data_IF_116837244201
#
_entry.id   IF_116837244201
#
_cell.length_a   1.000
_cell.length_b   1.000
_cell.length_c   1.000
_cell.angle_alpha   90.00
_cell.angle_beta   90.00
_cell.angle_gamma   90.00
#
_symmetry.space_group_name_H-M   'P 1'
#
loop_
_entity.id
_entity.type
_entity.pdbx_description
1 polymer ?
#
# COMPACT_ATOMS: atom_id res chain seq x y z
N UNK A 1 53.07 -30.39 -6.11
CA UNK A 1 53.56 -30.74 -4.23
C UNK A 1 54.12 -29.39 -4.13
N UNK A 2 52.51 -28.34 -3.25
CA UNK A 2 52.89 -26.91 -3.10
C UNK A 2 51.72 -27.09 -1.57
N UNK A 3 52.12 -27.14 -0.58
CA UNK A 3 50.90 -27.16 0.38
C UNK A 3 50.86 -26.12 1.06
N UNK A 4 49.63 -25.17 0.71
CA UNK A 4 49.39 -24.23 1.38
C UNK A 4 49.31 -24.37 2.49
N UNK A 5 49.82 -23.82 3.76
CA UNK A 5 50.00 -23.28 4.90
C UNK A 5 48.70 -22.71 5.61
N UNK A 6 48.00 -22.63 5.93
CA UNK A 6 46.55 -22.09 6.73
C UNK A 6 47.32 -21.79 8.32
N UNK A 7 48.13 -20.90 8.38
CA UNK A 7 48.30 -20.02 9.58
C UNK A 7 47.26 -19.19 10.35
N UNK A 8 46.86 -20.04 11.30
CA UNK A 8 46.42 -19.05 12.41
C UNK A 8 45.68 -17.77 12.42
N UNK A 9 44.75 -17.24 12.04
CA UNK A 9 43.98 -16.41 12.44
C UNK A 9 42.15 -16.48 12.69
N UNK A 10 41.49 -17.71 12.60
CA UNK A 10 40.29 -17.62 12.64
C UNK A 10 40.21 -17.79 13.79
N UNK A 11 39.07 -16.23 14.34
CA UNK A 11 38.43 -16.81 15.76
C UNK A 11 37.31 -17.06 15.16
N UNK A 12 36.86 -18.61 15.52
CA UNK A 12 35.80 -19.38 15.73
C UNK A 12 34.85 -18.63 16.73
N UNK A 13 33.52 -17.74 16.36
CA UNK A 13 32.95 -17.40 17.69
C UNK A 13 32.28 -17.78 18.30
N UNK A 14 32.28 -18.01 19.72
CA UNK A 14 31.95 -19.28 20.91
C UNK A 14 30.61 -19.32 20.61
N UNK A 15 30.01 -19.09 19.76
CA UNK A 15 28.08 -18.59 19.56
C UNK A 15 27.73 -19.44 18.30
N UNK A 16 28.39 -20.11 18.05
CA UNK A 16 28.38 -20.57 16.30
C UNK A 16 27.43 -21.52 16.58
N UNK A 17 27.58 -22.64 17.66
CA UNK A 17 26.52 -23.92 17.59
C UNK A 17 25.04 -23.20 17.90
N UNK A 18 24.67 -21.61 18.74
CA UNK A 18 23.67 -21.11 18.86
C UNK A 18 22.90 -20.19 17.31
N UNK A 19 23.87 -20.17 16.75
CA UNK A 19 23.26 -19.80 15.30
C UNK A 19 22.73 -20.95 14.25
N UNK A 20 23.61 -22.39 14.46
CA UNK A 20 23.43 -23.59 13.53
C UNK A 20 21.97 -23.66 14.03
N UNK A 21 21.79 -24.10 15.73
CA UNK A 21 20.55 -24.37 16.02
C UNK A 21 19.40 -23.46 15.76
N UNK A 22 19.65 -22.07 15.73
CA UNK A 22 18.69 -21.08 15.48
C UNK A 22 18.51 -21.23 14.16
N UNK A 23 19.48 -21.38 13.19
CA UNK A 23 19.13 -21.88 11.72
C UNK A 23 18.28 -22.85 11.33
N UNK A 24 18.38 -23.99 11.88
CA UNK A 24 17.70 -25.19 12.30
C UNK A 24 16.01 -25.39 12.50
N UNK A 25 15.88 -24.22 13.71
CA UNK A 25 14.60 -24.47 14.30
C UNK A 25 14.21 -23.39 13.22
N UNK A 26 14.77 -22.04 12.88
CA UNK A 26 14.32 -21.10 12.22
C UNK A 26 13.78 -22.39 10.57
N UNK A 27 14.55 -23.38 9.96
CA UNK A 27 14.34 -24.18 8.87
C UNK A 27 13.23 -25.29 9.04
N UNK A 28 13.05 -25.15 10.36
CA UNK A 28 12.01 -26.42 10.83
C UNK A 28 10.51 -25.33 10.75
N UNK A 29 10.28 -24.20 11.34
CA UNK A 29 9.47 -23.07 11.50
C UNK A 29 8.71 -22.92 9.73
N UNK A 30 9.71 -22.73 8.62
CA UNK A 30 9.76 -22.54 7.38
C UNK A 30 9.11 -23.62 6.79
N UNK A 31 9.75 -25.11 7.03
CA UNK A 31 9.26 -25.81 6.49
C UNK A 31 7.85 -26.61 6.80
N UNK A 32 7.75 -26.18 8.29
CA UNK A 32 6.40 -26.29 8.50
C UNK A 32 5.13 -25.58 8.37
N UNK A 33 5.48 -24.28 7.61
CA UNK A 33 4.48 -23.60 7.02
C UNK A 33 4.98 -23.82 5.52
N UNK A 34 5.80 -24.35 4.82
CA UNK A 34 5.50 -24.41 3.60
C UNK A 34 4.73 -26.18 3.62
N UNK A 35 4.94 -26.63 4.46
CA UNK A 35 3.85 -27.80 4.10
C UNK A 35 2.26 -27.66 4.55
N UNK A 36 2.07 -26.83 5.37
CA UNK A 36 0.86 -26.02 5.28
C UNK A 36 0.00 -25.41 4.34
N UNK A 37 0.95 -24.86 3.21
CA UNK A 37 -0.05 -24.24 2.30
C UNK A 37 0.05 -25.24 1.00
N UNK A 38 0.70 -26.36 1.21
CA UNK A 38 0.51 -27.54 -0.08
C UNK A 38 -0.71 -28.58 0.34
N UNK A 39 -1.74 -28.57 1.49
CA UNK A 39 -2.46 -29.51 1.75
C UNK A 39 -3.99 -28.85 1.43
N UNK A 40 -4.29 -27.79 0.35
CA UNK A 40 -5.49 -27.42 0.25
C UNK A 40 -6.26 -27.92 -1.01
N UNK A 41 -6.65 -29.49 -0.61
CA UNK A 41 -7.66 -30.11 -0.95
C UNK A 41 -8.42 -30.89 0.20
N UNK A 42 -9.41 -30.44 0.66
CA UNK A 42 -10.43 -30.95 1.92
C UNK A 42 -11.54 -31.26 1.19
N UNK A 43 -12.10 -32.34 1.21
CA UNK A 43 -13.60 -32.17 0.87
C UNK A 43 -14.46 -31.33 1.49
N UNK A 44 -15.46 -30.69 0.90
CA UNK A 44 -16.48 -29.91 0.95
C UNK A 44 -17.39 -31.36 1.87
N UNK A 45 -17.50 -30.82 2.77
CA UNK A 45 -18.56 -31.49 4.16
C UNK A 45 -19.31 -30.86 4.56
N UNK A 46 -20.84 -30.13 3.48
CA UNK A 46 -21.72 -29.31 3.66
C UNK A 46 -22.52 -30.08 5.18
N UNK A 47 -21.96 -29.06 6.07
CA UNK A 47 -22.59 -29.21 6.99
C UNK A 47 -23.50 -28.08 7.14
N UNK A 48 -24.94 -28.29 7.09
CA UNK A 48 -25.70 -27.33 7.04
C UNK A 48 -25.73 -26.55 8.33
N UNK A 49 -24.96 -25.23 8.20
CA UNK A 49 -25.35 -24.68 8.69
C UNK A 49 -26.31 -23.40 9.04
N UNK A 50 -27.62 -23.80 9.82
CA UNK A 50 -28.38 -22.23 10.29
C UNK A 50 -28.02 -21.15 10.08
N UNK A 51 -27.53 -20.64 9.21
CA UNK A 51 -27.49 -19.03 9.72
C UNK A 51 -28.81 -18.95 9.86
N UNK A 52 -28.89 -17.83 10.77
CA UNK A 52 -30.09 -17.04 10.99
C UNK A 52 -29.51 -16.09 9.93
N UNK A 53 -30.40 -16.29 8.59
CA UNK A 53 -30.44 -15.24 7.64
C UNK A 53 -31.73 -13.96 8.13
N UNK A 54 -31.31 -13.18 9.06
CA UNK A 54 -32.10 -11.85 9.13
C UNK A 54 -31.79 -11.23 7.84
N UNK A 55 -32.90 -11.44 7.20
CA UNK A 55 -33.62 -10.53 5.86
C UNK A 55 -33.96 -9.42 6.45
N UNK A 56 -32.62 -8.48 6.78
CA UNK A 56 -32.74 -6.93 6.71
C UNK A 56 -33.46 -6.54 5.68
N UNK A 57 -34.41 -5.77 5.74
CA UNK A 57 -34.89 -4.78 4.63
C UNK A 57 -33.46 -3.89 4.68
N UNK A 58 -33.06 -4.11 3.86
CA UNK A 58 -31.43 -3.30 3.50
C UNK A 58 -32.27 -1.24 3.92
N UNK A 59 -31.74 -0.57 4.56
CA UNK A 59 -32.43 0.76 4.46
C UNK A 59 -31.62 1.39 4.45
N UNK A 60 -31.06 2.37 3.41
CA UNK A 60 -30.26 3.04 3.11
C UNK A 60 -29.91 4.33 4.55
N UNK A 61 -30.27 4.18 5.14
CA UNK A 61 -30.21 5.02 6.82
C UNK A 61 -29.44 4.54 8.04
N UNK A 62 -29.46 3.13 7.66
CA UNK A 62 -28.75 2.24 8.60
C UNK A 62 -27.00 2.72 8.13
N UNK A 63 -26.71 2.44 6.91
CA UNK A 63 -25.46 2.28 6.31
C UNK A 63 -24.82 3.62 6.42
N UNK A 64 -25.27 4.62 6.64
CA UNK A 64 -25.36 6.14 6.45
C UNK A 64 -24.67 6.59 8.19
N UNK A 65 -25.81 5.75 9.06
CA UNK A 65 -25.18 6.04 10.25
C UNK A 65 -24.10 5.82 10.86
N UNK A 66 -23.73 3.93 10.41
CA UNK A 66 -22.32 3.40 10.61
C UNK A 66 -20.92 4.38 10.20
N UNK A 67 -21.30 4.74 9.03
CA UNK A 67 -20.19 5.55 8.37
C UNK A 67 -20.07 6.34 9.14
N UNK A 68 -21.03 7.44 9.34
CA UNK A 68 -21.03 8.30 10.12
C UNK A 68 -20.17 8.41 11.70
N UNK A 69 -20.88 7.43 12.51
CA UNK A 69 -19.86 6.92 13.85
C UNK A 69 -18.47 7.06 13.60
N UNK A 70 -18.55 5.70 12.40
CA UNK A 70 -16.53 5.57 12.20
C UNK A 70 -15.85 6.86 11.91
N UNK A 71 -16.34 8.01 11.50
CA UNK A 71 -15.50 8.70 10.79
C UNK A 71 -15.64 10.18 12.37
N UNK A 72 -16.46 9.95 12.94
CA UNK A 72 -16.44 10.61 14.14
C UNK A 72 -15.62 10.38 15.35
N UNK A 73 -15.96 8.80 15.21
CA UNK A 73 -14.68 8.15 16.47
C UNK A 73 -13.51 8.19 15.82
N UNK A 74 -13.20 8.32 14.68
CA UNK A 74 -11.75 8.76 13.86
C UNK A 74 -11.27 9.45 13.01
N UNK A 75 -11.78 10.98 13.59
CA UNK A 75 -11.99 11.99 12.60
C UNK A 75 -10.46 12.50 11.76
N UNK A 76 -9.78 11.80 12.22
CA UNK A 76 -8.07 12.01 11.59
C UNK A 76 -7.97 11.12 10.53
N UNK A 77 -9.08 9.95 10.14
CA UNK A 77 -8.98 9.19 9.11
C UNK A 77 -8.28 9.19 8.27
N UNK A 78 -7.71 8.23 7.64
CA UNK A 78 -6.87 8.42 6.16
C UNK A 78 -7.98 8.38 5.26
N UNK A 79 -9.32 7.64 5.36
CA UNK A 79 -10.56 7.84 4.32
C UNK A 79 -11.21 9.44 4.87
N UNK A 80 -10.98 10.41 5.66
CA UNK A 80 -11.83 11.32 5.67
C UNK A 80 -12.57 12.07 4.60
N UNK A 81 -11.27 12.23 3.53
CA UNK A 81 -11.72 13.00 2.11
C UNK A 81 -12.91 11.92 1.41
N UNK A 82 -13.01 11.05 1.40
CA UNK A 82 -13.56 9.99 0.84
C UNK A 82 -15.05 9.67 1.61
N UNK A 83 -15.13 10.52 2.82
CA UNK A 83 -16.62 9.67 3.55
C UNK A 83 -18.10 10.48 2.71
N UNK A 84 -18.02 11.38 2.25
CA UNK A 84 -19.20 11.55 1.13
C UNK A 84 -19.35 10.62 -0.10
N UNK A 85 -18.27 9.91 -0.50
CA UNK A 85 -18.21 9.05 -1.21
C UNK A 85 -19.11 7.67 -0.50
N UNK A 86 -18.12 7.05 0.56
CA UNK A 86 -19.29 5.95 1.40
C UNK A 86 -20.37 6.11 1.63
N UNK A 87 -20.58 7.53 2.31
CA UNK A 87 -21.96 7.78 2.45
C UNK A 87 -23.19 7.56 1.45
N UNK A 88 -22.49 7.51 -0.01
CA UNK A 88 -22.95 7.75 -1.29
C UNK A 88 -23.41 6.67 -1.72
N UNK A 89 -22.57 5.82 -1.85
CA UNK A 89 -22.30 4.47 -2.38
C UNK A 89 -22.55 2.98 -1.83
N UNK A 90 -22.26 3.09 -0.34
CA UNK A 90 -22.39 2.35 0.48
C UNK A 90 -23.66 1.43 0.69
N UNK A 91 -23.52 0.36 0.85
CA UNK A 91 -24.96 -0.69 0.99
C UNK A 91 -24.96 -1.02 2.33
N UNK A 92 -26.21 -0.91 2.90
CA UNK A 92 -26.01 -1.65 4.74
C UNK A 92 -25.70 -3.36 4.82
N UNK A 93 -24.77 -4.17 4.74
CA UNK A 93 -24.92 -5.57 4.92
C UNK A 93 -25.49 -6.23 5.63
N UNK A 94 -25.11 -5.24 7.51
CA UNK A 94 -25.23 -5.97 8.65
C UNK A 94 -25.38 -7.37 8.76
N UNK A 95 -24.51 -8.09 8.14
CA UNK A 95 -24.35 -9.59 8.49
C UNK A 95 -23.63 -9.95 9.40
N UNK A 96 -22.98 -10.67 10.29
CA UNK A 96 -22.42 -11.06 11.51
C UNK A 96 -22.54 -12.70 11.40
N UNK A 97 -21.45 -12.99 11.98
CA UNK A 97 -20.75 -14.38 12.77
C UNK A 97 -20.29 -14.15 13.84
N UNK A 98 -20.64 -15.12 15.09
CA UNK A 98 -19.83 -15.14 16.19
C UNK A 98 -19.01 -16.64 15.96
N UNK A 99 -17.93 -16.82 16.68
CA UNK A 99 -17.14 -17.93 17.08
C UNK A 99 -16.49 -17.34 18.57
N UNK A 100 -16.08 -18.46 19.19
CA UNK A 100 -14.75 -18.47 20.24
C UNK A 100 -15.02 -16.74 21.24
N UNK A 101 -16.58 -16.92 21.18
CA UNK A 101 -16.67 -15.13 22.21
C UNK A 101 -16.42 -14.23 21.19
N UNK A 102 -15.87 -14.20 19.99
CA UNK A 102 -15.88 -13.00 18.77
C UNK A 102 -16.69 -13.17 17.68
N UNK A 103 -17.53 -11.73 17.72
CA UNK A 103 -18.67 -11.37 16.93
C UNK A 103 -17.52 -10.65 15.59
N UNK A 104 -17.28 -11.15 14.41
CA UNK A 104 -17.23 -10.36 13.03
C UNK A 104 -18.15 -10.25 12.26
N UNK A 105 -18.64 -8.99 12.25
CA UNK A 105 -19.52 -8.24 11.32
C UNK A 105 -19.14 -7.03 10.03
N UNK A 106 -19.96 -7.51 9.53
CA UNK A 106 -19.53 -6.52 7.98
C UNK A 106 -20.80 -6.04 8.03
N UNK A 107 -20.20 -4.53 8.37
CA UNK A 107 -21.78 -3.36 8.17
C UNK A 107 -21.82 -2.64 6.80
N UNK A 108 -20.72 -2.19 6.47
CA UNK A 108 -21.11 -1.63 4.99
C UNK A 108 -20.26 -1.88 3.80
N UNK A 109 -20.43 -2.58 1.98
CA UNK A 109 -20.09 -2.53 1.47
C UNK A 109 -20.02 -1.09 0.46
N UNK A 110 -19.11 -0.75 -0.01
CA UNK A 110 -18.86 -0.06 -1.43
C UNK A 110 -18.14 -0.42 -3.06
N UNK A 111 -18.49 -1.06 -3.95
CA UNK A 111 -17.54 -1.93 -4.81
C UNK A 111 -17.43 -0.88 -6.13
N UNK A 112 -16.34 -0.94 -6.75
CA UNK A 112 -16.26 -0.39 -8.20
C UNK A 112 -15.64 -0.61 -8.92
N UNK A 113 -15.14 -0.36 -10.45
CA UNK A 113 -14.48 -1.11 -10.96
C UNK A 113 -13.02 -1.24 -10.96
N UNK A 114 -12.28 -0.30 -9.76
CA UNK A 114 -11.32 -0.39 -9.21
C UNK A 114 -11.49 -1.12 -7.90
N UNK A 115 -11.98 -0.45 -6.37
CA UNK A 115 -11.97 -0.80 -5.66
C UNK A 115 -12.87 -1.85 -5.11
N UNK A 116 -12.62 -2.45 -4.10
CA UNK A 116 -13.71 -3.13 -3.14
C UNK A 116 -13.43 -2.09 -1.69
N UNK A 117 -14.41 -1.65 -1.00
CA UNK A 117 -14.56 -1.07 0.11
C UNK A 117 -15.40 -1.82 1.29
N UNK A 118 -14.59 -1.93 2.40
CA UNK A 118 -16.33 -2.31 3.49
C UNK A 118 -15.43 -2.00 4.46
N UNK A 119 -17.07 -1.71 5.54
CA UNK A 119 -16.91 -1.04 6.75
C UNK A 119 -17.00 -2.32 7.66
N UNK A 120 -16.26 -2.47 8.76
CA UNK A 120 -17.03 -3.70 9.98
C UNK A 120 -16.65 -3.35 11.13
N UNK A 121 -17.00 -4.13 12.21
CA UNK A 121 -16.77 -4.49 13.64
C UNK A 121 -16.82 -5.45 13.81
N UNK A 122 -16.06 -5.72 15.06
CA UNK A 122 -15.24 -7.35 15.98
C UNK A 122 -15.92 -6.51 17.24
N UNK A 123 -16.67 -7.61 17.89
CA UNK A 123 -16.91 -7.38 19.43
C UNK A 123 -15.91 -8.57 20.19
N UNK A 124 -15.69 -8.11 21.19
CA UNK A 124 -15.09 -9.14 21.86
C UNK A 124 -15.80 -9.70 23.55
N UNK A 125 -16.30 -10.73 23.89
CA UNK A 125 -16.69 -11.01 25.69
C UNK A 125 -15.65 -10.92 26.47
N UNK A 126 -14.42 -10.34 25.69
CA UNK A 126 -13.38 -10.24 27.04
C UNK A 126 -12.88 -8.99 26.00
N UNK A 127 -11.76 -8.49 26.85
CA UNK A 127 -11.49 -7.38 26.80
C UNK A 127 -10.30 -7.44 25.63
N UNK A 128 -9.88 -6.91 24.82
CA UNK A 128 -9.16 -7.19 23.45
C UNK A 128 -7.51 -7.13 23.50
N UNK A 129 -7.33 -6.30 24.67
CA UNK A 129 -5.98 -6.07 25.43
C UNK A 129 -5.53 -7.50 26.41
N UNK A 130 -6.40 -8.24 26.87
CA UNK A 130 -6.45 -8.73 27.55
C UNK A 130 -6.01 -10.58 26.97
N UNK A 131 -6.57 -10.52 25.69
CA UNK A 131 -5.97 -11.66 24.73
C UNK A 131 -4.97 -11.54 24.23
N UNK A 132 -4.16 -10.58 24.25
CA UNK A 132 -2.82 -10.30 23.96
C UNK A 132 -2.64 -8.75 24.34
N UNK A 133 -1.51 -8.60 25.02
CA UNK A 133 -0.85 -6.65 25.61
C UNK A 133 -0.90 -6.03 23.69
N UNK A 134 -0.45 -7.40 22.62
CA UNK A 134 -0.12 -6.15 21.55
C UNK A 134 -1.72 -5.57 20.80
N UNK A 135 -2.84 -6.36 20.94
CA UNK A 135 -3.82 -5.92 20.65
C UNK A 135 -4.24 -4.90 21.34
N UNK A 136 -3.36 -4.19 22.54
CA UNK A 136 -3.98 -2.67 22.99
C UNK A 136 -3.50 -1.51 21.65
N UNK A 137 -3.13 -1.82 20.34
CA UNK A 137 -3.05 -1.01 19.56
C UNK A 137 -3.68 -2.27 18.30
N UNK A 138 -5.26 -0.13 18.40
CA UNK A 138 -5.98 -0.76 16.65
C UNK A 138 -5.28 -1.81 15.67
N UNK A 139 -4.39 -1.05 15.19
CA UNK A 139 -3.41 -1.45 14.09
C UNK A 139 -3.04 -2.58 14.05
N UNK A 140 -2.58 -3.15 15.42
CA UNK A 140 -1.93 -4.89 15.35
C UNK A 140 -3.28 -5.70 16.00
N UNK A 141 -4.37 -4.97 16.59
CA UNK A 141 -5.71 -5.51 16.42
C UNK A 141 -6.72 -5.70 15.29
N UNK A 142 -6.43 -5.32 14.14
CA UNK A 142 -7.00 -4.80 12.53
C UNK A 142 -6.60 -6.81 11.92
N UNK A 143 -8.05 -7.42 11.57
CA UNK A 143 -7.37 -8.47 11.26
C UNK A 143 -6.93 -8.32 9.86
N UNK A 144 -6.36 -9.80 9.17
CA UNK A 144 -5.96 -10.06 7.71
C UNK A 144 -7.69 -10.66 7.16
N UNK A 145 -8.14 -9.95 6.34
CA UNK A 145 -8.99 -10.11 5.50
C UNK A 145 -8.87 -10.88 3.87
N UNK A 146 -9.62 -11.87 4.02
CA UNK A 146 -9.63 -12.34 2.76
C UNK A 146 -11.55 -12.30 2.24
N UNK A 147 -11.21 -11.98 0.61
CA UNK A 147 -12.26 -12.15 0.15
C UNK A 147 -12.06 -13.80 -1.19
N UNK A 148 -13.43 -14.03 -1.35
CA UNK A 148 -13.30 -15.40 -2.31
C UNK A 148 -14.16 -14.89 -2.76
N UNK A 149 -14.26 -15.07 -4.32
CA UNK A 149 -14.94 -15.24 -5.43
C UNK A 149 -14.67 -16.95 -6.17
N UNK A 150 -16.16 -16.93 -6.36
CA UNK A 150 -15.88 -18.04 -6.97
C UNK A 150 -15.13 -19.31 -6.64
N UNK A 151 -14.98 -19.23 -5.21
CA UNK A 151 -14.01 -19.84 -4.62
C UNK A 151 -12.70 -20.08 -4.83
N UNK A 152 -12.20 -18.73 -5.23
CA UNK A 152 -10.54 -19.04 -5.52
C UNK A 152 -10.55 -17.39 -4.69
N UNK A 153 -9.76 -17.28 -4.23
CA UNK A 153 -9.43 -15.74 -3.35
C UNK A 153 -9.01 -14.74 -4.59
N UNK A 154 -10.08 -13.42 -4.12
CA UNK A 154 -9.83 -12.57 -4.97
C UNK A 154 -7.88 -11.96 -4.59
N UNK A 155 -7.48 -11.93 -6.02
CA UNK A 155 -6.08 -11.75 -5.66
C UNK A 155 -6.02 -10.22 -5.89
N UNK A 156 -5.85 -8.97 -4.91
CA UNK A 156 -5.51 -7.91 -4.47
C UNK A 156 -4.25 -7.31 -5.17
N UNK A 157 -3.68 -7.63 -5.91
CA UNK A 157 -2.14 -7.56 -6.29
C UNK A 157 -1.45 -6.67 -5.51
N UNK A 158 -1.69 -6.26 -3.58
CA UNK A 158 -0.89 -5.99 -2.42
C UNK A 158 -0.05 -5.79 -1.97
N UNK A 159 0.88 -4.65 -2.49
CA UNK A 159 2.44 -4.36 -1.65
C UNK A 159 2.10 -3.50 -1.09
N UNK A 160 1.96 -3.82 0.33
CA UNK A 160 1.54 -3.20 1.53
C UNK A 160 0.58 -3.93 2.60
N UNK A 161 0.57 -5.08 2.70
CA UNK A 161 -0.84 -5.68 3.63
C UNK A 161 -1.32 -4.79 4.19
N UNK A 162 -0.89 -3.83 4.96
CA UNK A 162 -1.85 -2.21 5.61
C UNK A 162 -2.44 -1.38 5.48
N UNK A 163 -1.32 -0.62 3.85
CA UNK A 163 -1.86 0.45 3.55
C UNK A 163 -2.86 0.69 2.81
N UNK A 164 -3.56 -0.04 3.10
CA UNK A 164 -5.48 -0.39 2.58
C UNK A 164 -6.56 -0.93 3.86
N UNK A 165 -5.94 -0.83 5.19
CA UNK A 165 -6.97 -1.13 6.14
C UNK A 165 -6.49 -0.39 7.26
N UNK A 166 -8.01 0.32 8.05
CA UNK A 166 -7.83 0.97 8.87
C UNK A 166 -8.43 0.72 10.14
N UNK A 167 -8.36 1.21 11.40
CA UNK A 167 -9.37 0.17 12.72
C UNK A 167 -9.03 1.32 14.07
N UNK A 168 -9.66 1.65 14.55
CA UNK A 168 -10.53 1.89 15.52
C UNK A 168 -10.93 2.13 17.31
N UNK A 169 -10.42 1.59 18.01
CA UNK A 169 -11.36 1.00 19.28
C UNK A 169 -12.71 1.86 19.84
N UNK A 170 -13.78 1.43 19.62
CA UNK A 170 -14.75 2.32 20.16
C UNK A 170 -14.71 2.11 21.80
N UNK A 171 -14.26 0.67 22.31
CA UNK A 171 -14.30 0.28 23.49
C UNK A 171 -12.86 -0.83 23.66
N UNK A 172 -13.20 -1.04 25.05
CA UNK A 172 -11.82 -2.09 25.06
C UNK A 172 -12.35 -3.70 24.66
N UNK A 173 -13.45 -3.59 24.37
CA UNK A 173 -14.53 -4.84 23.45
C UNK A 173 -14.74 -5.06 21.74
N UNK A 174 -14.79 -3.56 21.94
CA UNK A 174 -15.14 -3.32 20.45
C UNK A 174 -13.89 -2.66 19.92
N UNK A 175 -13.39 -3.37 18.22
CA UNK A 175 -12.98 -3.03 17.10
C UNK A 175 -13.94 -2.48 15.86
N UNK A 176 -14.05 -1.25 15.84
CA UNK A 176 -14.46 -0.77 14.13
C UNK A 176 -13.37 -0.37 13.04
N UNK A 177 -13.21 -0.73 11.96
CA UNK A 177 -12.51 -0.97 10.84
C UNK A 177 -13.25 -0.36 9.35
N UNK A 178 -11.98 -0.15 8.58
CA UNK A 178 -12.51 0.07 7.08
C UNK A 178 -11.40 -0.80 6.29
N UNK A 179 -11.39 -1.25 5.54
CA UNK A 179 -10.57 -2.43 4.43
C UNK A 179 -11.05 -1.33 3.19
N UNK A 180 -10.69 -0.92 2.49
CA UNK A 180 -10.24 -0.44 0.67
C UNK A 180 -9.11 -1.87 -0.01
N UNK A 181 -9.68 -1.79 -0.81
CA UNK A 181 -8.26 -2.99 -2.02
C UNK A 181 -8.59 -2.77 -3.41
N UNK A 182 -7.79 -2.55 -4.21
CA UNK A 182 -7.69 -2.46 -5.70
C UNK A 182 -7.98 -3.55 -6.21
N UNK A 183 -8.64 -4.01 -7.33
CA UNK A 183 -9.82 -4.92 -7.80
C UNK A 183 -10.07 -4.61 -9.20
N UNK A 184 -9.31 -4.22 -9.96
CA UNK A 184 -9.05 -3.87 -11.34
C UNK A 184 -8.93 -5.39 -12.37
N UNK A 185 -8.56 -6.30 -11.58
CA UNK A 185 -8.92 -7.64 -12.44
C UNK A 185 -9.67 -8.77 -11.41
N UNK A 186 -10.63 -8.19 -10.92
CA UNK A 186 -10.98 -9.31 -10.09
C UNK A 186 -12.51 -9.17 -10.95
N UNK A 187 -12.84 -7.94 -11.28
CA UNK A 187 -14.18 -8.19 -12.11
C UNK A 187 -15.49 -8.38 -11.54
N UNK A 188 -15.80 -7.56 -9.83
CA UNK A 188 -16.81 -7.96 -9.18
C UNK A 188 -18.12 -7.18 -9.37
N UNK A 189 -19.16 -7.45 -10.21
CA UNK A 189 -20.08 -6.94 -10.73
C UNK A 189 -21.47 -7.47 -9.78
N UNK A 190 -22.84 -6.65 -9.93
CA UNK A 190 -23.89 -6.78 -9.44
C UNK A 190 -24.03 -8.05 -9.48
N UNK A 191 -24.53 -8.35 -8.45
CA UNK A 191 -24.81 -9.99 -8.27
C UNK A 191 -23.81 -11.32 -8.19
N UNK A 192 -22.76 -10.41 -8.02
CA UNK A 192 -21.74 -11.44 -7.84
C UNK A 192 -21.53 -11.77 -6.22
N UNK A 193 -21.34 -13.11 -6.06
CA UNK A 193 -21.26 -13.73 -4.37
C UNK A 193 -19.70 -13.66 -4.16
N UNK A 194 -19.46 -13.49 -2.74
CA UNK A 194 -18.17 -12.92 -2.22
C UNK A 194 -18.47 -13.86 -0.77
N UNK A 195 -17.67 -14.53 -0.55
CA UNK A 195 -17.23 -14.95 0.44
C UNK A 195 -16.47 -14.34 1.58
N UNK A 196 -16.93 -13.30 2.32
CA UNK A 196 -15.49 -12.39 3.20
C UNK A 196 -14.96 -13.77 4.16
N UNK A 197 -13.90 -14.07 3.91
CA UNK A 197 -12.80 -15.55 5.25
C UNK A 197 -12.11 -14.82 6.30
N UNK A 198 -12.48 -15.39 7.19
CA UNK A 198 -11.70 -15.68 8.38
C UNK A 198 -11.16 -16.54 9.11
N UNK A 199 -10.60 -17.13 9.64
CA UNK A 199 -9.84 -18.32 10.21
C UNK A 199 -9.08 -17.62 11.44
N UNK A 200 -8.98 -16.66 11.91
CA UNK A 200 -8.07 -16.15 12.72
C UNK A 200 -8.16 -15.01 13.28
N UNK A 201 -8.70 -14.38 14.74
CA UNK A 201 -9.45 -13.35 14.52
C UNK A 201 -9.08 -13.17 16.73
N UNK A 202 -7.66 -11.89 16.62
CA UNK A 202 -7.40 -11.81 18.30
C UNK A 202 -6.63 -13.04 19.10
N UNK A 203 -5.65 -13.73 17.79
CA UNK A 203 -5.17 -14.89 18.58
C UNK A 203 -5.70 -16.23 18.19
N UNK A 204 -7.30 -15.92 18.55
CA UNK A 204 -8.13 -17.17 18.15
C UNK A 204 -8.19 -17.76 16.86
N UNK A 205 -7.95 -18.94 16.80
CA UNK A 205 -8.93 -19.88 15.69
C UNK A 205 -10.39 -20.27 16.11
N UNK A 206 -11.04 -19.73 14.76
CA UNK A 206 -12.26 -19.88 14.45
C UNK A 206 -12.46 -19.83 13.16
N UNK A 207 -14.30 -19.90 13.09
CA UNK A 207 -15.11 -19.51 11.51
C UNK A 207 -15.87 -18.57 11.23
N UNK A 208 -15.37 -17.15 10.76
CA UNK A 208 -16.23 -16.23 11.06
C UNK A 208 -16.66 -15.79 9.48
N UNK A 209 -16.62 -16.36 8.70
CA UNK A 209 -16.95 -16.00 7.28
C UNK A 209 -18.19 -16.30 7.12
N UNK A 210 -18.18 -15.04 6.39
CA UNK A 210 -19.24 -13.98 5.84
C UNK A 210 -20.04 -14.47 3.80
N UNK A 211 -20.74 -14.80 3.71
CA UNK A 211 -21.27 -15.05 2.62
C UNK A 211 -22.13 -13.58 1.67
N UNK A 212 -21.81 -12.71 1.09
CA UNK A 212 -22.87 -11.72 0.49
C UNK A 212 -22.73 -11.94 -0.80
N UNK A 213 -23.80 -11.55 -1.13
CA UNK A 213 -24.37 -11.18 -2.67
C UNK A 213 -24.35 -9.99 -3.00
N UNK A 214 -24.09 -8.92 -3.63
CA UNK A 214 -23.34 -7.94 -4.08
C UNK A 214 -25.38 -7.49 -4.64
N UNK A 215 -25.97 -6.47 -4.42
CA UNK A 215 -26.88 -5.90 -5.24
C UNK A 215 -26.24 -4.52 -6.09
N UNK A 216 -27.08 -3.75 -6.56
CA UNK A 216 -26.94 -2.85 -7.66
C UNK A 216 -26.23 -1.32 -7.17
N UNK A 217 -27.00 -0.91 -5.77
CA UNK A 217 -26.29 0.02 -5.39
C UNK A 217 -24.71 -0.16 -4.48
N UNK A 218 -24.42 -1.08 -4.27
CA UNK A 218 -22.99 -1.55 -3.77
C UNK A 218 -21.97 -1.66 -5.02
N UNK A 219 -22.38 -1.58 -6.31
CA UNK A 219 -21.60 -2.13 -7.26
C UNK A 219 -22.12 -0.36 -8.54
N UNK A 220 -22.82 0.61 -7.73
CA UNK A 220 -23.34 1.72 -8.63
C UNK A 220 -22.51 2.73 -8.97
N UNK A 221 -21.18 2.76 -8.61
CA UNK A 221 -20.36 3.63 -8.41
C UNK A 221 -20.13 4.64 -9.86
N UNK A 222 -19.46 5.62 -10.11
CA UNK A 222 -19.49 6.68 -11.00
C UNK A 222 -17.77 5.78 -11.55
N UNK A 223 -17.52 4.74 -11.80
CA UNK A 223 -16.58 4.34 -12.35
C UNK A 223 -16.59 4.11 -13.90
N UNK A 224 -15.55 4.39 -14.59
CA UNK A 224 -15.27 4.13 -15.68
C UNK A 224 -14.03 3.36 -16.27
N UNK A 225 -14.26 1.90 -16.43
CA UNK A 225 -13.04 1.07 -17.07
C UNK A 225 -12.70 1.31 -18.43
N UNK A 226 -11.43 1.96 -18.77
CA UNK A 226 -11.14 2.07 -19.97
C UNK A 226 -9.98 0.79 -20.56
N UNK A 227 -10.29 0.19 -21.52
CA UNK A 227 -9.64 -1.30 -22.36
C UNK A 227 -8.48 -0.34 -22.97
N UNK A 228 -7.05 -0.26 -22.52
CA UNK A 228 -6.45 0.03 -23.27
C UNK A 228 -5.46 -0.82 -24.41
N UNK A 229 -4.71 -1.68 -24.01
CA UNK A 229 -4.11 -2.76 -24.70
C UNK A 229 -2.77 -2.23 -25.41
N UNK A 230 -2.30 -1.17 -25.10
CA UNK A 230 -1.61 -0.38 -25.72
C UNK A 230 0.36 -1.23 -25.12
N UNK A 231 0.90 -1.70 -26.25
CA UNK A 231 2.30 -2.05 -25.64
C UNK A 231 3.02 -1.54 -26.34
N UNK A 232 4.53 -1.35 -25.53
CA UNK A 232 5.82 -0.73 -26.12
C UNK A 232 7.17 -1.56 -25.79
N UNK A 233 8.04 -1.67 -26.04
CA UNK A 233 9.61 -2.03 -25.70
C UNK A 233 10.18 -0.23 -25.05
N UNK A 234 10.30 -1.01 -24.00
CA UNK A 234 11.30 -0.10 -22.74
C UNK A 234 12.53 -0.42 -22.88
N UNK A 235 13.42 -0.09 -23.09
CA UNK A 235 14.84 -0.32 -22.98
C UNK A 235 15.22 0.96 -22.11
N UNK A 236 16.22 -0.07 -20.92
CA UNK A 236 16.81 0.85 -20.33
C UNK A 236 18.55 0.14 -20.18
N UNK A 237 19.38 1.26 -19.69
CA UNK A 237 20.38 0.83 -18.82
C UNK A 237 20.34 -0.16 -17.29
N UNK A 238 20.42 -1.06 -17.04
CA UNK A 238 20.37 -2.37 -16.00
C UNK A 238 22.10 -2.05 -15.36
N UNK A 239 22.19 -2.05 -13.82
CA UNK A 239 23.24 -2.79 -13.47
C UNK A 239 23.21 -4.67 -13.49
N UNK A 240 23.74 -5.18 -13.84
CA UNK A 240 23.41 -6.46 -14.02
C UNK A 240 25.16 -7.29 -13.05
N UNK A 241 25.77 -6.90 -12.40
CA UNK A 241 26.61 -7.21 -12.06
C UNK A 241 27.48 -6.05 -11.02
N UNK A 242 27.51 -6.59 -9.59
CA UNK A 242 28.82 -5.85 -9.04
C UNK A 242 30.36 -6.29 -9.08
N UNK A 243 31.03 -6.32 -9.68
CA UNK A 243 32.51 -7.24 -9.53
C UNK A 243 32.82 -6.74 -8.42
N UNK A 244 33.03 -7.09 -6.95
CA UNK A 244 33.26 -6.64 -5.34
C UNK A 244 34.55 -6.63 -5.44
N UNK A 245 35.34 -7.21 -6.63
CA UNK A 245 36.64 -7.19 -6.56
C UNK A 245 37.47 -6.18 -7.12
N UNK A 246 36.53 -5.21 -8.51
CA UNK A 246 37.33 -4.40 -9.05
C UNK A 246 36.65 -3.50 -8.84
N UNK A 247 35.64 -3.26 -8.24
CA UNK A 247 34.94 -1.78 -7.74
C UNK A 247 34.07 -1.24 -8.90
N UNK A 248 33.88 -1.87 -9.92
CA UNK A 248 33.60 -1.46 -11.38
C UNK A 248 32.27 -2.41 -11.36
N UNK A 249 31.18 -1.28 -11.71
CA UNK A 249 29.78 -1.98 -11.57
C UNK A 249 29.70 -2.07 -13.41
N UNK A 250 29.17 -3.44 -13.46
CA UNK A 250 28.54 -3.52 -15.35
C UNK A 250 27.15 -3.38 -15.52
N UNK A 251 27.15 -2.58 -16.88
CA UNK A 251 25.75 -2.71 -17.35
C UNK A 251 25.47 -3.31 -18.73
N UNK A 252 24.31 -3.23 -18.69
CA UNK A 252 23.79 -3.82 -19.78
C UNK A 252 22.61 -2.80 -20.69
N UNK A 253 22.18 -2.84 -21.97
CA UNK A 253 21.02 -2.60 -22.00
C UNK A 253 19.74 -3.90 -21.94
N UNK A 254 18.93 -3.96 -21.36
CA UNK A 254 17.39 -4.82 -21.23
C UNK A 254 16.45 -3.95 -22.07
N UNK A 255 15.56 -4.88 -22.27
CA UNK A 255 14.21 -4.89 -23.19
C UNK A 255 13.72 -5.71 -21.97
N UNK A 256 12.65 -4.19 -21.50
CA UNK A 256 10.88 -4.69 -21.27
C UNK A 256 10.24 -4.93 -22.35
N UNK A 257 9.15 -6.02 -22.45
CA UNK A 257 7.88 -5.31 -23.38
C UNK A 257 6.58 -5.11 -21.56
N UNK A 258 6.31 -3.53 -22.16
CA UNK A 258 5.80 -2.97 -21.30
C UNK A 258 4.25 -2.51 -21.81
N UNK A 259 3.07 -3.40 -21.47
CA UNK A 259 1.53 -3.34 -21.55
C UNK A 259 0.76 -2.34 -20.69
N UNK A 260 -0.21 -1.19 -21.04
CA UNK A 260 -0.94 -0.48 -20.32
C UNK A 260 -2.49 -1.23 -20.78
N UNK A 261 -2.77 -2.04 -19.83
CA UNK A 261 -3.75 -3.02 -19.57
C UNK A 261 -5.48 -2.55 -19.84
N UNK A 262 -5.35 -1.39 -19.19
CA UNK A 262 -6.32 -0.85 -18.48
C UNK A 262 -6.20 0.40 -17.16
N UNK A 263 -7.04 1.17 -17.93
CA UNK A 263 -7.30 2.71 -16.75
C UNK A 263 -8.84 2.35 -16.19
N UNK A 264 -8.70 2.31 -14.80
CA UNK A 264 -9.98 2.68 -13.84
C UNK A 264 -10.09 3.68 -13.81
N UNK A 265 -11.14 4.81 -13.57
CA UNK A 265 -11.36 6.09 -13.18
C UNK A 265 -12.44 6.17 -12.53
N UNK A 266 -12.33 5.98 -10.77
CA UNK A 266 -13.86 5.98 -9.83
C UNK A 266 -13.49 6.69 -8.73
N UNK A 267 -14.57 7.14 -7.83
CA UNK A 267 -15.01 8.31 -6.97
C UNK A 267 -14.09 7.69 -5.83
N UNK A 268 -13.59 6.17 -5.91
CA UNK A 268 -12.87 5.96 -4.84
C UNK A 268 -11.43 6.02 -4.86
N UNK A 269 -10.80 6.07 -6.20
CA UNK A 269 -9.49 6.56 -6.35
C UNK A 269 -9.17 5.98 -8.38
N UNK A 270 -8.31 6.34 -8.58
CA UNK A 270 -7.70 6.03 -9.96
C UNK A 270 -6.99 4.54 -9.87
N UNK A 271 -6.77 4.16 -11.03
CA UNK A 271 -5.32 2.84 -11.17
C UNK A 271 -5.28 2.69 -12.46
N UNK A 272 -3.89 2.29 -13.02
CA UNK A 272 -3.36 2.47 -13.90
C UNK A 272 -3.10 0.35 -13.96
N UNK A 273 -3.65 -0.22 -14.55
CA UNK A 273 -3.20 -1.78 -14.86
C UNK A 273 -2.17 -1.97 -15.64
N UNK A 274 -0.82 -2.28 -15.69
CA UNK A 274 -0.01 -2.80 -16.67
C UNK A 274 0.80 -4.11 -16.49
N UNK A 275 0.81 -4.85 -17.60
CA UNK A 275 1.56 -6.25 -17.74
C UNK A 275 3.00 -6.34 -18.16
N UNK A 276 4.18 -6.51 -17.71
CA UNK A 276 5.16 -6.64 -18.14
C UNK A 276 5.81 -7.96 -18.09
N UNK A 277 7.04 -7.54 -19.87
CA UNK A 277 7.47 -9.04 -20.07
C UNK A 277 9.25 -8.83 -20.33
N UNK A 278 10.06 -9.31 -19.54
CA UNK A 278 11.30 -9.14 -19.82
C UNK A 278 11.69 -10.39 -19.96
N UNK A 279 12.89 -10.92 -21.37
CA UNK A 279 13.60 -11.78 -21.48
C UNK A 279 15.13 -12.27 -20.88
N UNK A 280 15.46 -10.65 -20.35
CA UNK A 280 16.46 -9.99 -19.59
C UNK A 280 16.60 -10.87 -18.55
N UNK A 281 17.68 -11.36 -18.10
CA UNK A 281 17.66 -11.25 -16.28
C UNK A 281 19.16 -10.19 -15.69
N UNK A 282 18.83 -9.93 -14.67
CA UNK A 282 19.55 -8.86 -14.32
C UNK A 282 19.73 -9.12 -12.55
N UNK A 283 20.84 -9.07 -12.48
CA UNK A 283 20.97 -10.09 -11.09
C UNK A 283 20.31 -11.63 -10.63
N UNK A 284 19.94 -12.22 -11.53
CA UNK A 284 18.96 -13.85 -11.76
C UNK A 284 17.82 -13.50 -11.52
N UNK A 285 17.26 -12.40 -11.45
CA UNK A 285 16.03 -11.74 -11.48
C UNK A 285 15.17 -11.13 -13.23
N UNK A 286 13.99 -11.06 -13.88
CA UNK A 286 14.03 -10.58 -14.48
C UNK A 286 14.13 -9.18 -14.41
N UNK A 287 14.59 -8.59 -16.04
CA UNK A 287 14.46 -7.04 -15.85
C UNK A 287 13.15 -6.48 -15.81
N UNK A 288 12.75 -5.27 -15.35
CA UNK A 288 11.42 -4.74 -15.34
C UNK A 288 11.34 -3.63 -14.83
N UNK A 289 10.45 -2.53 -15.62
CA UNK A 289 10.12 -1.30 -15.12
C UNK A 289 9.53 -1.48 -14.36
N UNK A 290 8.75 -1.83 -13.85
CA UNK A 290 8.14 -1.75 -12.72
C UNK A 290 7.33 -0.63 -12.37
N UNK A 291 7.64 0.31 -11.40
CA UNK A 291 7.05 1.57 -11.04
C UNK A 291 7.53 2.54 -10.99
N UNK A 292 8.70 2.30 -12.27
CA UNK A 292 9.69 3.43 -12.97
C UNK A 292 9.30 4.18 -14.14
N UNK A 293 7.61 4.86 -13.75
CA UNK A 293 7.06 5.70 -14.69
C UNK A 293 6.38 6.98 -14.26
N UNK A 294 6.64 8.33 -14.92
CA UNK A 294 5.08 9.19 -14.33
C UNK A 294 4.27 9.13 -15.46
N UNK A 295 3.22 9.93 -15.07
CA UNK A 295 2.17 9.81 -15.69
C UNK A 295 1.64 11.55 -16.17
N UNK A 296 1.34 11.78 -17.46
CA UNK A 296 0.98 13.19 -17.72
C UNK A 296 -0.65 13.61 -18.48
N UNK A 297 -1.25 13.76 -18.01
CA UNK A 297 -2.38 14.83 -18.83
C UNK A 297 -2.83 14.58 -19.99
N UNK A 298 -3.52 14.88 -20.82
CA UNK A 298 -3.62 15.57 -21.82
C UNK A 298 -3.36 17.45 -21.86
N UNK A 299 -3.41 17.64 -21.10
CA UNK A 299 -2.96 19.53 -20.76
C UNK A 299 -1.76 19.22 -20.25
N UNK A 300 -0.57 18.29 -20.41
CA UNK A 300 0.44 18.08 -20.14
C UNK A 300 0.97 18.27 -18.48
N UNK A 301 -0.22 18.18 -17.82
CA UNK A 301 0.49 18.04 -16.06
C UNK A 301 0.61 16.84 -15.67
N UNK A 302 2.02 16.76 -15.12
CA UNK A 302 1.81 15.50 -13.90
C UNK A 302 1.02 15.30 -13.48
N UNK A 303 0.96 13.61 -13.40
CA UNK A 303 -0.29 13.17 -12.35
C UNK A 303 0.37 12.27 -11.32
N UNK A 304 0.21 12.82 -9.84
CA UNK A 304 1.09 11.63 -8.88
C UNK A 304 0.35 10.16 -8.56
N UNK A 305 1.36 9.22 -8.87
CA UNK A 305 1.49 7.89 -8.67
C UNK A 305 1.27 7.76 -7.54
N UNK A 306 0.38 7.21 -6.71
CA UNK A 306 0.67 6.75 -5.54
C UNK A 306 0.86 5.10 -5.31
N UNK A 307 1.72 4.90 -4.57
CA UNK A 307 2.16 3.21 -3.89
C UNK A 307 2.66 2.84 -5.06
N UNK A 308 3.88 3.23 -5.56
CA UNK A 308 4.74 2.45 -6.38
C UNK A 308 5.62 1.36 -6.01
N UNK A 309 5.07 0.10 -5.73
CA UNK A 309 5.25 -1.09 -5.29
C UNK A 309 4.69 -1.69 -6.19
N UNK A 310 5.80 -2.47 -7.43
CA UNK A 310 5.17 -3.35 -8.33
C UNK A 310 5.39 -5.27 -8.29
N UNK A 311 4.99 -6.16 -8.70
CA UNK A 311 4.86 -7.49 -8.47
C UNK A 311 6.34 -7.72 -8.80
N UNK A 312 7.30 -8.48 -8.50
CA UNK A 312 8.33 -9.32 -8.97
C UNK A 312 8.04 -10.47 -9.74
N UNK A 313 8.38 -10.89 -11.57
CA UNK A 313 8.36 -12.02 -11.82
C UNK A 313 8.93 -13.33 -11.40
N UNK A 314 8.85 -14.33 -11.03
CA UNK A 314 9.49 -15.12 -10.36
C UNK A 314 10.41 -16.05 -11.34
N UNK A 315 10.26 -15.56 -12.41
CA UNK A 315 11.12 -16.13 -13.64
C UNK A 315 11.11 -15.08 -14.89
N UNK A 316 12.01 -15.54 -15.81
CA UNK A 316 12.23 -14.58 -17.20
C UNK A 316 11.07 -15.20 -17.80
N UNK A 317 10.69 -14.06 -18.75
CA UNK A 317 9.68 -14.61 -20.18
C UNK A 317 8.35 -14.94 -18.96
N UNK A 318 8.06 -14.87 -17.99
CA UNK A 318 6.51 -14.88 -17.30
C UNK A 318 6.32 -13.39 -17.24
N UNK A 319 4.64 -13.32 -17.81
CA UNK A 319 4.69 -12.02 -17.64
C UNK A 319 3.92 -11.50 -15.78
N UNK A 320 3.98 -10.17 -15.63
CA UNK A 320 3.91 -9.66 -14.38
C UNK A 320 2.76 -8.51 -14.68
N UNK A 321 1.63 -8.79 -14.05
CA UNK A 321 1.10 -7.66 -14.12
C UNK A 321 0.53 -6.38 -12.66
N UNK A 322 0.51 -5.43 -12.93
CA UNK A 322 0.60 -4.71 -11.95
C UNK A 322 -0.14 -3.42 -11.62
N UNK A 323 -0.84 -2.89 -10.59
CA UNK A 323 -1.93 -2.11 -10.81
C UNK A 323 -1.79 -0.56 -9.67
N UNK A 324 -1.18 0.36 -9.98
CA UNK A 324 -0.91 1.74 -9.29
C UNK A 324 -2.16 2.38 -9.44
N UNK A 325 -2.20 3.14 -8.25
CA UNK A 325 -3.29 4.01 -8.11
C UNK A 325 -2.34 5.58 -8.43
N UNK A 326 -3.24 6.35 -9.28
CA UNK A 326 -2.92 7.48 -9.30
C UNK A 326 -4.18 8.98 -8.92
N UNK A 327 -3.59 9.93 -8.20
CA UNK A 327 -4.58 10.91 -8.16
C UNK A 327 -4.24 11.98 -9.70
N UNK A 328 -5.95 11.80 -10.35
CA UNK A 328 -6.75 12.65 -10.70
C UNK A 328 -6.39 14.07 -10.79
N UNK A 329 -6.38 15.16 -12.15
CA UNK A 329 -6.46 16.39 -11.59
C UNK A 329 -7.53 17.36 -11.90
N UNK A 330 -8.34 16.43 -12.71
CA UNK A 330 -9.38 16.70 -13.09
C UNK A 330 -10.23 15.34 -13.50
N UNK A 331 -11.66 15.50 -13.58
CA UNK A 331 -12.67 14.13 -13.65
C UNK A 331 -12.99 13.84 -15.56
N UNK A 332 -11.98 14.95 -16.08
CA UNK A 332 -12.53 14.97 -17.77
C UNK A 332 -11.31 14.17 -18.35
N UNK A 333 -10.29 13.70 -18.01
CA UNK A 333 -9.26 13.24 -18.39
C UNK A 333 -9.30 12.66 -20.09
N UNK A 334 -8.65 12.97 -21.42
CA UNK A 334 -9.38 12.76 -21.84
C UNK A 334 -8.22 11.19 -22.75
N UNK A 335 -6.99 11.95 -22.21
CA UNK A 335 -6.05 10.91 -22.32
C UNK A 335 -4.78 10.78 -21.47
N UNK A 336 -3.85 9.69 -21.02
CA UNK A 336 -2.79 10.20 -20.86
C UNK A 336 -1.45 9.47 -21.23
N UNK A 337 -0.40 9.97 -20.62
CA UNK A 337 0.95 9.36 -21.38
C UNK A 337 1.86 9.31 -20.06
N UNK A 338 1.90 8.02 -20.66
CA UNK A 338 3.30 7.16 -19.38
C UNK A 338 4.55 7.50 -19.96
N UNK A 339 5.00 7.71 -19.08
CA UNK A 339 6.72 8.30 -19.35
C UNK A 339 7.52 7.04 -18.70
N UNK A 340 8.45 6.41 -19.18
CA UNK A 340 9.50 5.47 -18.05
C UNK A 340 10.89 6.43 -17.88
N UNK A 341 10.80 6.09 -16.47
CA UNK A 341 12.37 7.06 -16.15
C UNK A 341 13.38 6.42 -15.38
N UNK A 342 14.52 6.86 -15.51
CA UNK A 342 15.61 6.06 -15.19
C UNK A 342 16.43 7.09 -13.79
N UNK A 343 17.16 6.78 -13.18
CA UNK A 343 18.41 7.52 -12.18
C UNK A 343 19.29 7.12 -12.67
N UNK A 344 19.94 8.25 -12.97
CA UNK A 344 21.56 8.60 -13.04
C UNK A 344 22.01 7.91 -12.02
N UNK A 345 24.13 7.33 -11.79
CA UNK A 345 23.86 7.14 -10.73
C UNK A 345 24.87 8.53 -10.17
N UNK A 346 23.90 9.49 -9.35
CA UNK A 346 24.69 10.34 -8.47
C UNK A 346 24.03 10.26 -7.24
N UNK A 347 24.64 10.48 -6.10
CA UNK A 347 24.68 10.72 -4.61
C UNK A 347 23.25 11.86 -4.60
N UNK A 348 22.44 11.46 -4.00
CA UNK A 348 21.34 12.71 -3.79
C UNK A 348 21.95 13.36 -2.68
N UNK A 349 21.43 14.40 -2.85
CA UNK A 349 21.99 15.81 -1.67
C UNK A 349 20.32 16.18 -1.64
N UNK A 350 20.49 17.20 -0.06
CA UNK A 350 19.90 17.62 0.63
C UNK A 350 19.44 19.24 -0.01
N UNK A 351 17.98 19.29 0.09
CA UNK A 351 17.68 21.00 -0.27
C UNK A 351 18.60 21.94 0.34
N UNK A 352 18.08 23.16 0.46
CA UNK A 352 18.82 24.50 1.87
C UNK A 352 17.89 23.89 2.43
N UNK A 353 18.30 24.14 3.82
CA UNK A 353 17.73 24.10 5.16
C UNK A 353 16.19 25.41 5.61
N UNK A 354 15.25 24.86 5.21
CA UNK A 354 14.00 26.05 5.42
C UNK A 354 13.48 26.03 7.10
N UNK A 355 13.06 27.27 7.27
CA UNK A 355 12.87 27.56 8.38
C UNK A 355 10.84 27.44 8.32
N UNK A 356 10.86 26.32 9.84
CA UNK A 356 9.46 25.72 9.75
C UNK A 356 8.40 27.01 9.42
N UNK A 357 8.53 28.13 10.56
CA UNK A 357 7.80 29.44 10.59
C UNK A 357 7.65 29.68 9.00
N UNK A 358 8.67 29.87 7.94
CA UNK A 358 8.35 30.14 6.66
C UNK A 358 7.73 29.44 5.48
N UNK A 359 6.98 28.52 6.16
CA UNK A 359 5.93 27.61 5.34
C UNK A 359 4.65 28.62 5.19
N UNK A 360 4.25 28.01 3.84
CA UNK A 360 4.15 27.04 2.78
C UNK A 360 5.62 27.31 2.16
N UNK A 361 6.15 26.35 1.64
CA UNK A 361 7.47 26.66 0.30
C UNK A 361 7.62 25.69 -0.82
N UNK A 362 7.94 26.68 -1.74
CA UNK A 362 8.30 25.41 -2.87
C UNK A 362 9.19 25.11 -2.75
N UNK A 363 9.86 24.03 -2.88
CA UNK A 363 11.06 23.06 -3.22
C UNK A 363 11.53 22.59 -4.11
N UNK A 364 12.57 23.45 -5.24
CA UNK A 364 12.84 22.54 -6.38
C UNK A 364 13.66 21.60 -5.89
N UNK A 365 13.22 19.84 -6.38
CA UNK A 365 14.03 18.48 -6.09
C UNK A 365 14.53 18.27 -7.56
N UNK A 366 14.06 18.69 -9.00
CA UNK A 366 14.97 18.37 -9.50
C UNK A 366 14.57 18.90 -10.96
N UNK A 367 14.70 19.13 -12.24
CA UNK A 367 14.63 20.27 -13.50
C UNK A 367 12.89 19.58 -13.97
N UNK A 368 12.68 18.76 -13.06
CA UNK A 368 10.93 18.11 -13.69
C UNK A 368 10.29 18.31 -12.41
N UNK A 369 10.21 18.70 -11.31
CA UNK A 369 9.40 18.82 -10.24
C UNK A 369 9.65 19.96 -9.18
N UNK A 370 8.55 20.05 -8.29
CA UNK A 370 9.28 20.69 -7.09
C UNK A 370 7.86 20.54 -6.27
N UNK A 371 8.62 19.97 -5.10
CA UNK A 371 7.09 19.71 -3.47
C UNK A 371 7.12 21.20 -2.80
N UNK A 372 5.56 21.14 -2.41
CA UNK A 372 4.53 22.24 -1.66
C UNK A 372 4.78 21.99 -0.62
N UNK A 373 5.86 22.47 0.11
CA UNK A 373 5.63 22.11 2.23
C UNK A 373 4.49 23.18 2.33
N UNK A 374 3.39 22.50 2.83
CA UNK A 374 1.71 23.09 3.17
C UNK A 374 2.25 23.90 4.47
N UNK A 375 2.25 22.84 5.59
CA UNK A 375 1.92 23.34 7.10
C UNK A 375 3.00 22.01 7.40
N UNK A 376 3.57 22.15 8.82
CA UNK A 376 4.13 21.59 9.61
C UNK A 376 3.88 22.27 11.13
N UNK A 377 3.80 20.95 12.05
CA UNK A 377 3.80 20.79 13.25
C UNK A 377 3.94 20.43 14.23
N UNK A 378 4.64 20.34 15.17
CA UNK A 378 5.41 19.58 16.26
C UNK A 378 4.37 20.09 17.72
N UNK A 379 3.91 18.65 18.18
CA UNK A 379 3.01 18.06 19.56
C UNK A 379 3.81 17.80 20.54
N UNK A 380 3.58 17.31 21.50
CA UNK A 380 4.09 16.50 22.67
C UNK A 380 3.97 14.87 22.24
N UNK A 381 3.26 14.70 21.40
CA UNK A 381 2.99 13.52 20.64
C UNK A 381 3.13 12.78 18.89
N UNK A 382 3.41 13.93 18.38
CA UNK A 382 3.77 13.87 16.95
C UNK A 382 4.42 15.05 16.57
N UNK A 383 4.66 14.93 14.71
CA UNK A 383 5.56 15.56 13.82
C UNK A 383 4.22 15.46 13.09
N UNK A 384 3.52 16.70 12.63
CA UNK A 384 2.72 16.44 11.39
C UNK A 384 3.09 17.42 10.53
N UNK A 385 3.41 16.95 9.19
CA UNK A 385 3.48 17.92 8.16
C UNK A 385 2.49 17.31 6.80
N UNK A 386 2.36 18.35 6.30
CA UNK A 386 1.28 18.20 4.62
C UNK A 386 2.32 18.69 3.49
N UNK A 387 2.20 17.91 2.72
CA UNK A 387 2.69 18.68 1.40
C UNK A 387 2.29 18.63 0.07
N UNK A 388 2.14 18.80 -1.13
CA UNK A 388 2.02 18.34 -2.39
C UNK A 388 2.98 18.68 -3.69
N UNK A 389 3.01 17.36 -4.32
CA UNK A 389 3.65 17.27 -5.25
C UNK A 389 3.17 18.53 -6.60
N UNK A 390 4.37 18.58 -7.27
CA UNK A 390 4.14 19.52 -8.89
C UNK A 390 5.08 19.26 -9.47
N UNK A 391 4.61 18.26 -10.34
CA UNK A 391 5.60 18.14 -11.67
C UNK A 391 5.99 16.13 -11.63
N UNK A 392 6.96 16.36 -12.03
CA UNK A 392 7.39 14.30 -12.15
C UNK A 392 8.17 14.66 -10.71
N UNK A 393 7.63 13.55 -9.99
CA UNK A 393 8.42 13.28 -8.62
C UNK A 393 7.57 12.18 -8.28
N UNK A 394 8.89 11.12 -8.80
CA UNK A 394 8.29 9.41 -8.76
C UNK A 394 8.25 8.74 -7.02
N UNK A 395 8.38 9.89 -5.98
CA UNK A 395 9.13 9.62 -4.89
C UNK A 395 8.61 9.91 -3.94
N UNK A 396 8.34 9.72 -2.46
CA UNK A 396 7.35 10.55 -1.68
C UNK A 396 8.65 11.80 -1.24
N UNK A 397 8.67 12.73 -0.51
CA UNK A 397 9.31 13.63 0.29
C UNK A 397 9.76 13.40 1.07
N UNK A 398 11.36 12.50 1.46
CA UNK A 398 11.87 12.23 2.47
C UNK A 398 12.41 13.73 2.91
N UNK A 399 11.96 14.18 4.36
CA UNK A 399 12.35 15.01 5.10
C UNK A 399 13.35 15.07 5.81
N UNK A 400 14.19 15.77 5.89
CA UNK A 400 15.10 15.59 7.49
C UNK A 400 15.30 16.63 8.41
N UNK A 401 15.01 16.64 9.58
CA UNK A 401 14.31 17.66 10.48
C UNK A 401 16.34 17.81 11.33
N UNK A 402 15.85 19.42 11.52
CA UNK A 402 17.35 20.28 12.16
C UNK A 402 16.98 21.36 12.91
N UNK A 403 18.01 21.08 14.16
CA UNK A 403 18.18 21.99 15.19
C UNK A 403 18.26 23.71 14.91
N UNK A 404 18.17 24.26 15.56
CA UNK A 404 18.28 26.08 15.66
C UNK A 404 19.65 26.13 15.30
N UNK A 405 21.20 25.00 15.10
CA UNK A 405 22.31 25.69 15.21
C UNK A 405 22.37 24.85 14.05
N UNK A 406 21.49 24.07 13.34
CA UNK A 406 21.85 23.17 12.24
C UNK A 406 22.10 21.75 12.30
N UNK A 407 22.25 21.24 13.17
CA UNK A 407 22.22 19.51 13.55
C UNK A 407 21.32 19.25 13.34
N UNK A 408 21.24 17.57 12.30
CA UNK A 408 19.97 16.93 12.20
C UNK A 408 19.66 15.99 13.14
N UNK A 409 18.46 16.18 13.55
CA UNK A 409 17.42 15.65 14.79
C UNK A 409 17.14 14.40 14.23
N UNK A 410 17.82 13.26 14.56
CA UNK A 410 17.19 11.68 13.88
C UNK A 410 16.19 11.69 14.58
N UNK A 411 14.81 11.31 14.75
CA UNK A 411 13.89 11.03 14.74
C UNK A 411 13.27 9.45 15.09
N UNK A 412 13.40 8.57 15.48
CA UNK A 412 12.74 7.28 15.76
C UNK A 412 11.50 7.24 16.05
N UNK A 413 10.11 6.94 15.09
CA UNK A 413 8.75 6.73 15.04
C UNK A 413 8.15 6.02 14.19
N UNK A 414 6.78 6.04 14.78
CA UNK A 414 5.99 5.09 13.71
C UNK A 414 5.51 6.29 12.97
N UNK A 415 5.31 5.53 11.77
CA UNK A 415 4.85 7.20 10.30
C UNK A 415 3.49 6.29 9.90
N UNK A 416 2.60 7.17 9.84
CA UNK A 416 1.62 7.04 9.15
C UNK A 416 1.41 8.19 7.80
N UNK A 417 1.24 7.62 6.93
CA UNK A 417 0.94 8.31 5.16
C UNK A 417 -0.42 8.46 4.82
N UNK A 418 -0.81 9.24 4.53
CA UNK A 418 -2.02 9.91 4.14
C UNK A 418 -1.99 10.81 2.83
N UNK A 419 -2.83 10.12 1.47
CA UNK A 419 -2.96 10.64 0.83
C UNK A 419 -4.43 11.46 0.23
N UNK A 420 -5.05 12.81 0.64
CA UNK A 420 -6.16 13.06 0.04
C UNK A 420 -6.29 12.97 -1.00
N UNK A 421 -7.08 12.03 -1.83
CA UNK A 421 -7.38 11.49 -3.27
C UNK A 421 -8.16 12.86 -4.17
N UNK A 422 -8.97 13.80 -3.83
CA UNK A 422 -9.60 14.74 -4.39
C UNK A 422 -8.76 16.01 -4.93
N UNK A 423 -7.70 16.08 -4.01
CA UNK A 423 -6.60 17.07 -4.44
C UNK A 423 -5.00 17.07 -3.98
N UNK A 424 -4.44 15.82 -4.35
CA UNK A 424 -3.39 15.36 -4.42
C UNK A 424 -2.00 15.58 -3.20
N UNK A 425 -3.09 16.36 -1.78
CA UNK A 425 -2.14 16.63 -0.94
C UNK A 425 -1.84 15.02 0.25
N UNK A 426 -0.63 15.10 0.28
CA UNK A 426 0.05 13.98 0.74
C UNK A 426 0.17 14.68 2.47
N UNK A 427 0.31 14.35 3.30
CA UNK A 427 0.24 13.91 4.62
C UNK A 427 0.90 12.90 5.60
N UNK A 428 1.78 13.24 6.01
CA UNK A 428 3.10 12.43 7.43
C UNK A 428 2.59 12.95 8.72
N UNK A 429 2.60 11.95 9.28
CA UNK A 429 2.76 11.58 10.71
C UNK A 429 3.13 10.96 11.34
N UNK A 430 4.21 11.62 12.53
CA UNK A 430 5.24 10.99 12.84
C UNK A 430 4.66 10.66 14.44
N UNK A 431 4.19 9.16 14.92
CA UNK A 431 4.09 9.31 16.28
C UNK A 431 5.06 9.11 17.64
N UNK A 432 4.98 9.90 18.28
CA UNK A 432 6.41 9.66 18.83
C UNK A 432 6.12 9.02 20.30
N UNK A 433 6.21 7.88 20.41
CA UNK A 433 5.92 7.02 21.53
C UNK A 433 7.27 7.19 23.08
N UNK A 434 8.39 7.63 22.21
CA UNK A 434 9.60 7.73 23.41
C UNK A 434 9.81 8.93 23.92
N UNK A 435 9.67 8.87 25.46
CA UNK A 435 10.09 10.67 26.01
C UNK A 435 11.46 11.30 25.02
N UNK A 436 12.39 10.73 24.75
CA UNK A 436 13.71 11.35 24.14
C UNK A 436 13.47 11.70 22.84
N UNK A 437 12.70 10.98 22.18
CA UNK A 437 11.85 11.54 20.97
C UNK A 437 11.26 12.60 21.00
N UNK A 438 10.18 12.85 21.65
CA UNK A 438 9.26 14.33 22.45
C UNK A 438 9.76 15.37 22.56
N UNK A 439 11.00 14.92 23.96
CA UNK A 439 12.15 16.18 23.79
C UNK A 439 12.75 16.60 22.50
N UNK A 440 13.63 15.80 21.34
CA UNK A 440 14.41 16.43 20.42
C UNK A 440 13.28 17.06 19.45
N UNK A 441 12.13 16.34 19.24
CA UNK A 441 11.34 16.70 18.09
C UNK A 441 10.84 18.66 18.64
N UNK A 442 10.83 19.09 19.98
CA UNK A 442 10.38 20.48 20.46
C UNK A 442 11.65 21.01 19.90
N UNK A 443 12.91 20.82 19.53
CA UNK A 443 13.85 21.38 19.49
C UNK A 443 13.76 21.98 17.42
N UNK A 444 13.09 21.38 16.94
CA UNK A 444 12.84 21.45 15.09
C UNK A 444 12.87 22.18 14.92
N UNK A 445 13.78 22.73 14.07
CA UNK A 445 13.84 24.82 13.53
C UNK A 445 13.71 24.42 12.18
N UNK A 446 14.37 23.61 11.17
CA UNK A 446 14.45 23.80 9.75
C UNK A 446 14.19 22.29 9.37
N UNK A 447 13.48 22.28 8.24
CA UNK A 447 13.86 21.13 7.19
C UNK A 447 14.54 20.63 5.77
N UNK A 448 14.68 20.30 6.04
CA UNK A 448 15.54 19.82 3.87
C UNK A 448 14.86 18.96 3.83
N UNK A 449 14.92 18.43 1.90
CA UNK A 449 14.71 17.67 1.61
C UNK A 449 15.18 17.00 0.54
N UNK A 450 15.24 15.99 0.53
CA UNK A 450 16.34 14.94 -0.29
C UNK A 450 15.88 14.99 -1.59
N UNK A 451 17.07 16.15 -2.47
CA UNK A 451 16.84 16.10 -4.15
C UNK A 451 16.99 15.05 -4.76
N UNK A 452 16.29 14.61 -5.83
CA UNK A 452 16.88 13.67 -6.42
C UNK A 452 17.57 14.23 -7.92
N UNK A 453 18.50 14.83 -7.87
CA UNK A 453 18.77 15.27 -9.70
C UNK A 453 19.13 14.33 -10.64
N UNK A 454 19.08 12.87 -10.11
CA UNK A 454 19.56 12.21 -11.16
C UNK A 454 18.74 11.48 -12.36
N UNK A 455 16.98 12.07 -11.61
CA UNK A 455 15.87 11.85 -12.03
C UNK A 455 16.19 12.21 -13.91
N UNK A 456 15.93 11.12 -14.74
CA UNK A 456 15.79 11.10 -16.35
C UNK A 456 14.52 10.72 -16.68
N UNK A 457 13.70 11.18 -17.76
CA UNK A 457 12.61 10.85 -17.79
C UNK A 457 12.87 10.31 -19.88
N UNK A 458 11.99 9.28 -20.41
CA UNK A 458 12.50 8.53 -21.42
C UNK A 458 11.52 9.27 -22.22
N UNK A 459 11.41 10.50 -22.70
CA UNK A 459 10.29 10.93 -23.70
C UNK A 459 10.24 10.13 -24.82
N UNK A 460 11.26 9.72 -25.24
CA UNK A 460 11.66 8.99 -26.50
C UNK A 460 10.21 7.77 -26.47
N UNK A 461 10.59 7.13 -25.03
CA UNK A 461 10.14 6.27 -24.84
C UNK A 461 8.92 5.69 -24.16
N UNK A 462 7.84 6.70 -24.56
CA UNK A 462 6.90 7.26 -24.07
C UNK A 462 5.35 6.24 -24.49
N UNK A 463 4.99 6.01 -23.91
CA UNK A 463 3.30 5.33 -24.55
C UNK A 463 2.26 6.49 -24.00
N UNK A 464 1.55 7.41 -25.26
CA UNK A 464 0.60 7.66 -25.16
C UNK A 464 -0.94 6.83 -25.78
N UNK A 465 -2.37 7.28 -24.95
CA UNK A 465 -3.03 6.58 -24.96
C UNK A 465 -4.47 7.25 -24.80
N UNK A 466 -5.36 6.94 -25.53
CA UNK A 466 -6.81 7.93 -25.02
C UNK A 466 -7.41 6.59 -24.05
N UNK A 467 -8.47 7.90 -23.61
CA UNK A 467 -9.49 7.10 -22.37
C UNK A 467 -10.96 7.38 -23.09
N UNK A 468 -11.27 6.08 -24.16
CA UNK A 468 -12.78 6.17 -24.68
C UNK A 468 -13.53 5.07 -24.29
#
# INVERSE_FOLDING_TARGET
MDKIKIKDNIKVPTNLNQYILKGIDEGEKVNNLKKKSNTFAKPLKVAAMVGIVSLATISTAYAVEKIIDYFELRSDSKYKYEKDDFLTYSEDINLSKKDNGIEFKVDTIAVDDGFFNMTYTITSDAKISDIDEEYSRAFAANPVIKIIKDGKFVNFNDYGRFDNTEAIFESDYVLKGILRKPISEANIEKGTKLTIDFDYIFGKKGDWSIDIKLDEKSTSSQSKKYIINKSKDIVKLEQYDSDIKNDKPKYKDVTVNYTIDNVVISSFGSLITTTEKSKDLVYNEPARIADMFVLRDDEGNYIDVINQVGNLPDTANKPVTNTYEFIRNNDNIKSLTLIPFVFENKMDDYSEKIDIKKLPTAIKLSKYGKVIIEDFSVTDDEIIYSYKKDGALPYEADIAFYDKDGDEIIIGSMVEDFVNRKDGTHTKRHMLTQKKYKDMAKNIKYIAIRKNNSLKLLEDQRIDFKLK
#
